data_IF_568020399695
#
_entry.id   IF_568020399695
#
_cell.length_a   1.000
_cell.length_b   1.000
_cell.length_c   1.000
_cell.angle_alpha   90.00
_cell.angle_beta   90.00
_cell.angle_gamma   90.00
#
_symmetry.space_group_name_H-M   'P 1'
#
loop_
_entity.id
_entity.type
_entity.pdbx_description
1 polymer ?
#
# COMPACT_ATOMS: atom_id res chain seq x y z
N UNK A 1 -37.45 -34.63 -12.57
CA UNK A 1 -35.81 -34.02 -12.07
C UNK A 1 -35.40 -32.92 -13.28
N UNK A 2 -34.61 -32.15 -12.61
CA UNK A 2 -33.90 -31.65 -13.25
C UNK A 2 -34.26 -29.96 -13.23
N UNK A 3 -34.39 -28.89 -12.27
CA UNK A 3 -32.37 -28.23 -12.32
C UNK A 3 -33.03 -26.81 -12.48
N UNK A 4 -32.41 -26.18 -11.52
CA UNK A 4 -32.95 -25.00 -11.78
C UNK A 4 -31.65 -24.20 -12.50
N UNK A 5 -32.09 -22.83 -12.65
CA UNK A 5 -30.99 -21.81 -13.09
C UNK A 5 -30.11 -21.56 -11.85
N UNK A 6 -28.91 -21.48 -12.68
CA UNK A 6 -27.31 -21.67 -11.52
C UNK A 6 -27.11 -19.96 -11.38
N UNK A 7 -27.57 -19.99 -10.12
CA UNK A 7 -27.19 -18.63 -9.20
C UNK A 7 -25.79 -18.21 -9.80
N UNK A 8 -25.16 -17.36 -10.82
CA UNK A 8 -23.88 -16.78 -10.77
C UNK A 8 -23.86 -15.86 -9.73
N UNK A 9 -23.06 -16.06 -8.59
CA UNK A 9 -22.94 -14.94 -7.36
C UNK A 9 -22.19 -14.19 -7.61
N UNK A 10 -22.77 -12.82 -7.71
CA UNK A 10 -21.71 -11.58 -8.31
C UNK A 10 -20.40 -11.71 -7.01
N UNK A 11 -19.36 -12.19 -7.80
CA UNK A 11 -17.93 -11.95 -6.97
C UNK A 11 -17.69 -10.64 -6.80
N UNK A 12 -18.07 -9.94 -5.88
CA UNK A 12 -17.41 -8.56 -5.95
C UNK A 12 -15.81 -8.45 -5.54
N UNK A 13 -14.63 -8.29 -6.24
CA UNK A 13 -13.75 -8.21 -5.75
C UNK A 13 -13.39 -7.13 -4.30
N UNK A 14 -14.16 -6.91 -3.64
CA UNK A 14 -13.76 -5.82 -2.56
C UNK A 14 -12.82 -6.53 -1.40
N UNK A 15 -11.59 -5.74 -1.47
CA UNK A 15 -10.51 -6.42 -0.54
C UNK A 15 -11.13 -5.38 1.05
N UNK A 16 -11.11 -6.11 1.65
CA UNK A 16 -11.00 -5.45 3.33
C UNK A 16 -9.82 -4.48 3.69
N UNK A 17 -10.08 -3.42 3.42
CA UNK A 17 -9.52 -2.25 3.89
C UNK A 17 -9.58 -1.98 5.12
N UNK A 18 -8.41 -1.85 6.13
CA UNK A 18 -8.35 -1.37 7.76
C UNK A 18 -8.61 0.20 8.11
N UNK A 19 -9.70 0.32 8.62
CA UNK A 19 -9.80 1.98 8.75
C UNK A 19 -8.03 2.40 9.67
N UNK A 20 -7.61 3.56 9.39
CA UNK A 20 -6.62 4.40 9.82
C UNK A 20 -6.57 4.75 11.63
N UNK A 21 -6.05 4.35 12.32
CA UNK A 21 -5.98 4.86 13.83
C UNK A 21 -6.47 5.97 14.18
N UNK A 22 -5.64 6.96 13.17
CA UNK A 22 -5.02 8.56 13.57
C UNK A 22 -5.34 9.55 12.51
N UNK A 23 -5.43 10.85 12.51
CA UNK A 23 -5.42 11.83 11.48
C UNK A 23 -4.12 11.57 11.04
N UNK A 24 -3.68 11.62 9.42
CA UNK A 24 -2.36 11.00 9.13
C UNK A 24 -1.52 12.38 8.52
N UNK A 25 -0.66 11.93 8.58
CA UNK A 25 0.87 13.48 8.67
C UNK A 25 1.38 13.82 7.21
N UNK A 26 0.12 14.07 6.82
CA UNK A 26 0.37 14.26 5.17
C UNK A 26 1.77 14.75 4.62
N UNK A 27 2.78 15.54 5.66
CA UNK A 27 3.79 15.99 5.08
C UNK A 27 4.67 14.52 4.29
N UNK A 28 4.70 13.96 4.61
CA UNK A 28 5.49 12.79 4.56
C UNK A 28 5.28 11.22 3.66
N UNK A 29 4.07 10.66 3.93
CA UNK A 29 3.36 9.35 3.80
C UNK A 29 1.78 10.07 3.92
N UNK A 30 1.20 10.97 2.77
CA UNK A 30 0.41 11.37 2.61
C UNK A 30 -0.90 10.11 2.18
N UNK A 31 -0.38 8.71 2.34
CA UNK A 31 -2.19 7.96 1.89
C UNK A 31 -0.86 6.32 2.63
N UNK A 32 -1.69 5.75 3.45
CA UNK A 32 -1.06 4.46 3.88
C UNK A 32 -2.63 3.69 3.67
N UNK A 33 -2.55 2.57 3.29
CA UNK A 33 -3.67 1.38 3.14
C UNK A 33 -2.82 0.08 3.99
N UNK A 34 -3.31 -0.74 4.98
CA UNK A 34 -3.17 -2.25 4.90
C UNK A 34 -4.59 -2.58 4.21
N UNK A 35 -4.36 -3.73 3.19
CA UNK A 35 -5.46 -4.75 2.60
C UNK A 35 -4.87 -5.81 2.47
N UNK A 36 -5.88 -6.93 2.70
CA UNK A 36 -5.37 -8.18 2.50
C UNK A 36 -3.94 -8.95 2.50
N UNK A 37 -3.16 -8.33 3.67
CA UNK A 37 -1.62 -8.55 4.09
C UNK A 37 -1.03 -7.53 3.31
N UNK A 38 -1.45 -6.67 2.09
CA UNK A 38 -0.30 -5.92 1.89
C UNK A 38 -0.93 -4.34 2.09
N UNK A 39 0.18 -3.53 2.63
CA UNK A 39 0.63 -2.33 2.57
C UNK A 39 1.10 -1.43 1.44
N UNK A 40 0.24 -1.05 1.14
CA UNK A 40 0.12 0.27 -0.24
C UNK A 40 0.00 1.78 0.79
N UNK A 41 1.09 2.59 -0.03
CA UNK A 41 0.70 3.77 0.19
C UNK A 41 1.89 4.52 -0.77
N UNK A 42 1.50 5.90 -0.64
CA UNK A 42 2.22 7.21 -1.69
C UNK A 42 3.17 7.76 -0.46
N UNK A 43 4.16 7.94 -0.95
CA UNK A 43 5.21 8.41 -0.24
C UNK A 43 5.71 9.66 -0.64
N UNK A 44 5.89 11.03 -0.33
CA UNK A 44 6.33 11.75 -0.72
C UNK A 44 8.24 11.91 -0.37
N UNK A 45 9.08 12.48 -1.40
CA UNK A 45 10.41 12.87 -1.01
C UNK A 45 10.90 13.51 0.09
N UNK A 46 9.55 14.97 0.15
CA UNK A 46 10.14 15.51 1.20
C UNK A 46 10.55 16.63 0.66
N UNK A 47 11.36 16.69 -0.40
CA UNK A 47 11.82 17.53 -1.57
C UNK A 47 11.12 18.50 -1.96
N UNK A 48 9.88 17.56 -2.84
CA UNK A 48 9.30 18.24 -3.82
C UNK A 48 7.90 17.72 -3.38
N UNK A 49 6.71 18.44 -3.33
CA UNK A 49 5.05 17.70 -2.61
C UNK A 49 4.62 17.35 -3.86
N UNK A 50 4.87 17.45 -5.46
CA UNK A 50 4.49 16.89 -6.60
C UNK A 50 5.02 15.84 -6.94
N UNK A 51 6.40 15.33 -6.32
CA UNK A 51 7.26 13.82 -6.42
C UNK A 51 6.52 12.75 -5.43
N UNK A 52 5.92 12.30 -5.66
CA UNK A 52 5.51 10.99 -4.33
C UNK A 52 5.90 10.05 -5.08
N UNK A 53 6.04 8.50 -4.67
CA UNK A 53 6.29 7.45 -5.05
C UNK A 53 5.32 6.72 -4.23
N UNK A 54 4.60 5.83 -5.28
CA UNK A 54 3.95 4.68 -5.00
C UNK A 54 4.62 3.90 -4.43
N UNK A 55 4.71 2.76 -3.15
CA UNK A 55 5.04 1.50 -2.84
C UNK A 55 3.92 1.21 -2.12
N UNK A 56 4.58 -0.51 -1.98
CA UNK A 56 3.75 -1.25 -1.50
C UNK A 56 4.91 -2.61 -0.76
N UNK A 57 4.69 -3.20 -0.20
CA UNK A 57 5.05 -4.34 0.82
C UNK A 57 4.17 -5.15 1.05
N UNK A 58 4.10 -6.82 0.75
CA UNK A 58 3.51 -7.57 0.68
C UNK A 58 3.55 -8.19 2.36
N UNK A 59 2.71 -9.00 3.04
CA UNK A 59 2.95 -9.53 4.43
C UNK A 59 3.52 -11.18 4.02
N UNK A 60 4.12 -11.94 4.52
CA UNK A 60 4.55 -12.97 4.44
C UNK A 60 5.53 -13.20 3.24
N UNK A 61 5.82 -12.99 2.20
CA UNK A 61 6.60 -13.17 1.05
C UNK A 61 7.80 -11.63 1.08
N UNK A 62 7.24 -10.90 1.65
CA UNK A 62 8.02 -9.76 1.95
C UNK A 62 8.64 -9.00 0.16
N UNK A 63 7.50 -9.67 -0.48
CA UNK A 63 7.50 -8.27 -1.98
C UNK A 63 7.37 -7.22 -2.17
N UNK A 64 7.97 -5.93 -2.40
CA UNK A 64 7.93 -5.14 -3.02
C UNK A 64 7.89 -4.35 -4.03
N UNK A 65 7.49 -3.52 -3.35
CA UNK A 65 7.52 -2.22 -5.20
C UNK A 65 7.97 -0.69 -4.63
N UNK A 66 8.42 -0.18 -5.29
CA UNK A 66 8.57 1.52 -4.81
C UNK A 66 9.08 2.19 -6.45
N UNK A 67 8.22 2.91 -7.22
CA UNK A 67 7.91 3.76 -8.16
C UNK A 67 7.89 5.03 -8.16
N UNK A 68 8.09 5.56 -8.82
CA UNK A 68 7.11 7.05 -9.05
C UNK A 68 5.74 7.42 -9.79
N UNK A 69 4.97 8.16 -9.49
CA UNK A 69 3.41 8.10 -10.36
C UNK A 69 3.87 7.71 -11.89
N UNK A 70 4.68 7.79 -12.21
CA UNK A 70 4.50 8.07 -13.77
C UNK A 70 5.44 6.82 -14.23
N UNK A 71 5.54 5.95 -13.22
CA UNK A 71 6.23 4.25 -13.10
C UNK A 71 7.49 4.12 -13.51
N UNK A 72 8.41 5.38 -13.21
CA UNK A 72 9.98 5.50 -12.86
C UNK A 72 10.47 4.67 -11.60
N UNK A 73 11.23 3.49 -11.93
CA UNK A 73 11.40 2.72 -10.60
C UNK A 73 12.38 3.46 -9.84
N UNK A 74 12.41 3.40 -8.52
CA UNK A 74 13.04 3.96 -7.50
C UNK A 74 14.43 3.58 -7.39
N UNK A 75 15.07 4.85 -7.84
CA UNK A 75 16.18 4.51 -7.72
C UNK A 75 17.36 4.15 -6.69
N UNK A 76 16.78 4.32 -5.75
CA UNK A 76 16.75 3.92 -4.04
C UNK A 76 16.55 2.87 -3.92
N UNK A 77 15.58 1.92 -4.64
CA UNK A 77 15.59 0.74 -4.34
C UNK A 77 16.60 -0.60 -4.62
N UNK A 78 17.27 -0.43 -5.88
CA UNK A 78 17.92 -1.54 -5.91
C UNK A 78 18.01 -2.46 -5.94
N UNK A 79 17.11 -4.10 -5.65
CA UNK A 79 16.99 -4.72 -5.19
C UNK A 79 16.52 -4.82 -3.82
N UNK A 80 16.62 -3.65 -3.29
CA UNK A 80 16.15 -3.57 -1.51
C UNK A 80 15.32 -2.43 -1.31
N UNK A 81 14.65 -2.51 -0.07
CA UNK A 81 13.88 -1.72 1.01
C UNK A 81 14.87 -0.04 0.91
N UNK A 82 13.98 0.44 0.00
CA UNK A 82 14.60 2.18 -0.07
C UNK A 82 14.03 3.22 0.95
N UNK A 83 14.41 4.21 1.49
CA UNK A 83 13.91 5.18 2.39
C UNK A 83 12.19 5.66 2.26
N UNK A 84 11.36 5.17 1.05
CA UNK A 84 10.56 5.24 0.95
C UNK A 84 9.80 3.76 1.32
N UNK A 85 9.89 3.10 1.12
CA UNK A 85 9.22 2.03 1.65
C UNK A 85 10.00 1.58 3.60
N UNK A 86 10.98 2.06 4.30
CA UNK A 86 10.99 2.05 5.47
C UNK A 86 9.85 3.08 5.85
N UNK A 87 9.79 4.16 4.94
CA UNK A 87 8.87 5.17 5.47
C UNK A 87 7.04 5.13 5.75
N UNK A 88 6.95 4.11 4.55
CA UNK A 88 5.80 4.11 4.39
C UNK A 88 5.29 2.83 5.51
N UNK A 89 6.52 2.17 5.92
CA UNK A 89 6.04 0.75 6.90
C UNK A 89 5.98 1.88 8.57
N UNK A 90 6.58 2.43 8.38
CA UNK A 90 6.87 2.80 9.86
C UNK A 90 5.66 4.18 9.96
N UNK A 91 5.06 4.14 9.47
CA UNK A 91 4.02 5.08 8.95
C UNK A 91 2.27 4.06 9.02
N UNK A 92 2.70 2.98 8.38
CA UNK A 92 2.05 1.74 8.99
C UNK A 92 1.31 1.24 9.76
N UNK A 93 2.98 1.41 10.95
CA UNK A 93 2.79 1.28 12.27
C UNK A 93 2.13 1.69 12.86
N UNK A 94 2.88 3.20 12.71
CA UNK A 94 1.88 4.21 13.47
C UNK A 94 0.07 4.45 13.34
N UNK A 95 -0.34 3.79 12.62
CA UNK A 95 -1.33 3.76 11.81
C UNK A 95 -2.64 2.68 12.35
N UNK A 96 -1.73 1.32 11.95
CA UNK A 96 -2.53 0.02 12.23
C UNK A 96 -1.80 -0.81 13.33
N UNK A 97 -0.78 -0.10 14.22
CA UNK A 97 0.07 -1.22 15.14
C UNK A 97 1.03 -1.68 14.58
N UNK A 98 1.78 -2.51 15.29
CA UNK A 98 3.17 -3.75 14.55
C UNK A 98 2.49 -4.66 15.90
N UNK A 99 1.62 -6.04 15.59
CA UNK A 99 1.59 -7.07 15.87
C UNK A 99 2.26 -7.99 15.44
#
# INVERSE_FOLDING_TARGET
>A
MGDGPLSDGEKSSTVRVTPPARPRKLAKVPFVELADGRVQGVVSSGSDIGRVYVSSVAAGTYAFACSTNNNRPCGGARGSYCNHIRALVGEAVLQYGAE
#
